data_IF_274934651925
#
_entry.id   IF_274934651925
#
_cell.length_a   1.000
_cell.length_b   1.000
_cell.length_c   1.000
_cell.angle_alpha   90.00
_cell.angle_beta   90.00
_cell.angle_gamma   90.00
#
_symmetry.space_group_name_H-M   'P 1'
#
loop_
_entity.id
_entity.type
_entity.pdbx_description
1 polymer ?
#
# COMPACT_ATOMS: atom_id res chain seq x y z
N UNK A 1 20.28 -14.64 -15.27
CA UNK A 1 19.11 -13.58 -15.32
C UNK A 1 18.09 -13.69 -14.24
N UNK A 2 17.75 -12.51 -13.60
CA UNK A 2 16.64 -12.48 -12.65
C UNK A 2 15.15 -12.31 -13.36
N UNK A 3 13.98 -12.78 -12.80
CA UNK A 3 12.93 -12.61 -13.41
C UNK A 3 12.14 -11.07 -11.97
N UNK A 4 12.03 -9.81 -12.30
CA UNK A 4 11.81 -8.80 -11.47
C UNK A 4 10.26 -8.98 -11.42
N UNK A 5 9.02 -9.12 -10.64
CA UNK A 5 7.91 -9.75 -11.03
C UNK A 5 6.85 -8.20 -10.48
N UNK A 6 7.57 -6.94 -9.73
CA UNK A 6 6.88 -6.06 -9.27
C UNK A 6 6.10 -5.17 -10.23
N UNK A 7 5.01 -4.45 -10.00
CA UNK A 7 5.08 -3.48 -11.26
C UNK A 7 5.83 -2.71 -11.51
N UNK A 8 5.80 -2.54 -12.81
CA UNK A 8 6.65 -1.67 -14.16
C UNK A 8 7.25 -0.30 -13.00
N UNK A 9 6.23 0.74 -12.25
CA UNK A 9 6.71 1.47 -11.82
C UNK A 9 7.94 1.56 -10.53
N UNK A 10 7.53 0.55 -9.98
CA UNK A 10 9.03 -0.25 -8.63
C UNK A 10 9.66 -0.71 -9.15
N UNK A 11 9.73 -1.18 -10.34
CA UNK A 11 10.84 -2.14 -10.99
C UNK A 11 11.83 -1.82 -12.11
N UNK A 12 11.67 -0.26 -12.55
CA UNK A 12 12.79 0.60 -13.24
C UNK A 12 13.84 0.98 -12.29
N UNK A 13 13.83 1.37 -10.95
CA UNK A 13 15.30 1.60 -10.28
C UNK A 13 15.72 0.00 -9.67
N UNK A 14 15.40 -0.64 -9.30
CA UNK A 14 15.86 -2.08 -9.24
C UNK A 14 16.46 -3.03 -10.73
N UNK A 15 15.70 -2.92 -11.72
CA UNK A 15 16.87 -3.03 -12.71
C UNK A 15 17.97 -2.21 -12.55
N UNK A 16 17.93 -1.10 -12.93
CA UNK A 16 18.78 -0.12 -13.17
C UNK A 16 19.80 -0.55 -11.92
N UNK A 17 19.79 -0.51 -10.51
CA UNK A 17 20.24 -1.06 -9.62
C UNK A 17 21.20 -2.69 -9.97
N UNK A 18 20.33 -3.11 -10.35
CA UNK A 18 20.71 -4.54 -11.05
C UNK A 18 21.97 -4.66 -11.96
N UNK A 19 21.66 -3.68 -12.82
CA UNK A 19 22.66 -3.51 -14.07
C UNK A 19 23.61 -2.84 -13.75
N UNK A 20 23.89 -1.42 -12.80
CA UNK A 20 25.19 -1.00 -12.34
C UNK A 20 25.95 -2.26 -11.54
N UNK A 21 25.52 -3.18 -11.27
CA UNK A 21 26.37 -4.43 -10.66
C UNK A 21 26.60 -5.65 -11.52
N UNK A 22 26.77 -5.42 -12.61
CA UNK A 22 26.27 -6.31 -14.10
C UNK A 22 25.53 -7.47 -13.39
N UNK A 23 24.32 -7.35 -12.86
CA UNK A 23 23.23 -8.37 -13.00
C UNK A 23 22.51 -8.06 -14.02
N UNK A 24 22.02 -9.62 -14.96
CA UNK A 24 21.00 -9.39 -15.64
C UNK A 24 20.04 -9.31 -15.27
N UNK A 25 18.79 -8.78 -15.60
CA UNK A 25 17.32 -9.02 -14.89
C UNK A 25 16.54 -8.49 -16.27
N UNK A 26 15.44 -9.11 -16.20
CA UNK A 26 14.26 -8.93 -16.72
C UNK A 26 13.16 -8.96 -16.20
N UNK A 27 11.98 -7.73 -16.60
CA UNK A 27 10.62 -7.53 -16.17
C UNK A 27 9.78 -8.34 -16.72
N UNK A 28 9.28 -8.91 -16.17
CA UNK A 28 7.66 -9.23 -16.10
C UNK A 28 6.83 -9.31 -14.78
N UNK A 29 5.91 -8.05 -14.99
CA UNK A 29 5.16 -8.09 -13.96
C UNK A 29 3.81 -8.66 -13.95
N UNK A 30 4.00 -9.95 -12.29
CA UNK A 30 3.12 -10.48 -12.09
C UNK A 30 1.72 -10.15 -11.43
N UNK A 31 1.57 -8.86 -11.62
CA UNK A 31 0.51 -7.92 -10.44
C UNK A 31 0.64 -6.30 -10.99
N UNK A 32 -0.55 -5.91 -11.24
CA UNK A 32 -1.36 -4.22 -11.75
C UNK A 32 -1.36 -3.89 -10.86
N UNK A 33 -1.64 -2.42 -10.26
CA UNK A 33 -2.33 -1.58 -9.73
C UNK A 33 -3.02 -0.82 -10.56
N UNK A 34 -4.25 -1.16 -10.43
CA UNK A 34 -5.46 -0.19 -10.47
C UNK A 34 -6.33 0.37 -9.91
N UNK A 35 -6.60 1.84 -10.49
CA UNK A 35 -7.48 2.61 -9.00
C UNK A 35 -8.74 1.93 -8.40
N UNK A 36 -9.38 1.93 -7.49
CA UNK A 36 -10.65 1.57 -7.56
C UNK A 36 -11.28 2.85 -7.86
N UNK A 37 -12.42 2.18 -8.25
CA UNK A 37 -13.54 3.14 -9.09
C UNK A 37 -14.06 4.44 -8.33
N UNK A 38 -14.51 5.39 -8.64
CA UNK A 38 -15.14 6.54 -7.94
C UNK A 38 -15.60 6.23 -6.31
N UNK A 39 -15.07 7.03 -5.48
CA UNK A 39 -15.76 6.84 -3.72
C UNK A 39 -17.04 6.94 -3.91
N UNK A 40 -17.58 6.38 -3.27
CA UNK A 40 -19.21 7.03 -2.90
C UNK A 40 -19.14 8.49 -1.61
N UNK A 41 -20.44 8.67 -2.08
CA UNK A 41 -20.75 9.62 -1.19
C UNK A 41 -20.46 9.38 0.20
N UNK A 42 -20.65 8.35 0.41
CA UNK A 42 -20.47 7.80 1.81
C UNK A 42 -18.97 7.43 2.57
N UNK A 43 -18.15 7.60 1.36
CA UNK A 43 -16.60 7.83 1.54
C UNK A 43 -15.44 9.08 1.79
N UNK A 44 -16.38 9.95 1.06
CA UNK A 44 -16.22 11.50 1.09
C UNK A 44 -17.09 11.83 2.80
N UNK A 45 -18.04 11.65 2.57
CA UNK A 45 -18.54 11.72 4.39
C UNK A 45 -17.51 11.77 5.70
N UNK A 46 -17.01 9.81 5.42
CA UNK A 46 -16.44 9.11 6.41
C UNK A 46 -15.04 9.65 6.57
N UNK A 47 -14.38 10.26 5.27
CA UNK A 47 -13.50 11.17 5.24
C UNK A 47 -13.26 12.62 6.24
N UNK A 48 -14.23 13.33 5.52
CA UNK A 48 -14.77 14.47 6.21
C UNK A 48 -15.09 14.74 7.62
N UNK A 49 -15.43 13.42 8.19
CA UNK A 49 -15.86 13.48 9.99
C UNK A 49 -14.65 12.32 10.07
N UNK A 50 -13.82 12.12 9.65
CA UNK A 50 -12.97 11.06 10.65
C UNK A 50 -12.33 12.14 11.15
N UNK A 51 -11.86 11.51 12.77
CA UNK A 51 -10.58 12.12 14.19
C UNK A 51 -9.11 10.95 13.48
N UNK A 52 -9.24 9.83 13.26
CA UNK A 52 -8.10 9.23 13.20
C UNK A 52 -8.04 8.62 11.56
N UNK A 53 -7.10 8.13 10.98
CA UNK A 53 -7.17 7.33 9.58
C UNK A 53 -5.87 6.95 9.97
N UNK A 54 -5.79 5.34 9.55
CA UNK A 54 -4.73 4.76 8.62
C UNK A 54 -4.31 4.82 7.67
N UNK A 55 -3.34 5.04 6.90
CA UNK A 55 -2.88 4.86 5.84
C UNK A 55 -1.87 3.80 6.03
N UNK A 56 -2.16 2.03 5.07
CA UNK A 56 -1.59 1.29 4.81
C UNK A 56 -0.39 1.22 3.94
N UNK A 57 -0.13 2.36 3.04
CA UNK A 57 1.10 1.90 1.94
C UNK A 57 1.10 3.90 1.64
N UNK A 58 2.11 3.55 0.96
CA UNK A 58 2.46 4.99 -0.20
C UNK A 58 1.44 4.73 -1.27
N UNK A 59 1.13 3.79 -1.78
CA UNK A 59 0.04 3.59 -3.04
C UNK A 59 -0.96 3.62 -2.47
N UNK A 60 -1.66 3.78 -1.46
CA UNK A 60 -3.14 4.03 -0.68
C UNK A 60 -2.56 5.65 -0.71
N UNK A 61 -1.78 6.32 -0.97
CA UNK A 61 -1.57 8.12 -1.01
C UNK A 61 -1.82 8.32 -2.29
N UNK A 62 -1.32 7.76 -3.04
CA UNK A 62 -1.26 7.79 -4.49
C UNK A 62 -2.56 8.03 -5.42
N UNK A 63 -3.23 7.29 -4.65
CA UNK A 63 -4.43 7.08 -5.51
C UNK A 63 -5.68 7.20 -4.67
N UNK A 64 -5.56 7.19 -3.47
CA UNK A 64 -6.92 8.15 -2.76
C UNK A 64 -6.31 9.91 -2.09
N UNK A 65 -5.66 10.76 -2.88
CA UNK A 65 -5.15 11.95 -2.96
C UNK A 65 -5.96 12.69 -2.98
N UNK A 66 -7.63 13.20 -3.39
CA UNK A 66 -8.03 13.86 -3.47
C UNK A 66 -9.36 13.39 -2.49
N UNK A 67 -9.04 12.43 -1.63
CA UNK A 67 -9.70 12.02 -0.38
C UNK A 67 -8.83 12.57 0.86
N UNK A 68 -7.64 12.43 0.59
CA UNK A 68 -6.82 13.36 1.53
C UNK A 68 -6.66 14.39 1.67
N UNK A 69 -6.78 15.41 0.50
CA UNK A 69 -6.88 16.66 0.31
C UNK A 69 -8.35 17.19 1.21
N UNK A 70 -9.37 16.36 1.58
CA UNK A 70 -10.48 16.43 2.20
C UNK A 70 -10.97 16.41 3.70
N UNK A 71 -9.53 15.45 4.31
CA UNK A 71 -8.84 15.63 5.64
C UNK A 71 -9.27 16.55 6.68
N UNK A 72 -9.63 17.08 7.51
CA UNK A 72 -9.60 18.00 8.66
C UNK A 72 -8.05 18.09 9.11
N UNK A 73 -8.02 19.69 9.44
CA UNK A 73 -6.97 19.77 9.96
C UNK A 73 -6.13 19.07 11.04
N UNK A 74 -7.41 18.96 12.09
CA UNK A 74 -7.21 18.31 13.61
C UNK A 74 -7.18 16.58 13.31
N UNK A 75 -7.22 15.83 12.04
CA UNK A 75 -7.17 14.63 11.83
C UNK A 75 -5.84 13.88 12.19
N UNK A 76 -6.09 13.23 13.44
CA UNK A 76 -4.94 12.42 13.31
C UNK A 76 -4.41 11.23 12.09
N UNK A 77 -3.58 11.35 11.51
CA UNK A 77 -3.38 10.03 10.75
C UNK A 77 -2.30 9.38 10.65
N UNK A 78 -1.98 8.31 10.62
CA UNK A 78 -1.19 7.34 11.51
C UNK A 78 -1.17 6.45 9.78
N UNK A 79 0.03 6.48 9.66
CA UNK A 79 1.05 6.02 8.56
C UNK A 79 1.59 4.61 8.56
N UNK A 80 1.69 3.80 8.09
CA UNK A 80 2.64 2.50 7.77
C UNK A 80 3.86 2.84 6.71
N UNK A 81 4.54 3.46 7.63
CA UNK A 81 6.40 3.96 7.30
C UNK A 81 6.33 4.96 7.10
N UNK A 82 7.30 5.28 7.07
CA UNK A 82 8.31 6.78 6.83
C UNK A 82 7.69 7.53 5.11
N UNK A 83 7.93 6.22 4.45
CA UNK A 83 7.25 6.60 2.62
C UNK A 83 5.82 7.25 2.47
N UNK A 84 5.02 6.20 2.81
CA UNK A 84 3.16 7.00 3.60
C UNK A 84 3.34 8.08 4.06
N UNK A 85 4.02 8.55 4.77
CA UNK A 85 4.00 9.61 6.06
C UNK A 85 4.25 10.59 5.10
N UNK A 86 5.88 10.60 4.25
CA UNK A 86 6.44 11.93 3.46
C UNK A 86 4.98 12.09 2.54
N UNK A 87 4.84 11.09 1.66
CA UNK A 87 3.47 10.89 0.78
C UNK A 87 2.43 11.70 1.30
N UNK A 88 2.16 11.45 2.17
CA UNK A 88 0.88 12.66 2.66
C UNK A 88 1.02 13.84 3.01
N UNK A 89 2.40 14.33 3.45
CA UNK A 89 2.46 15.39 3.68
C UNK A 89 2.81 15.90 2.08
N UNK A 90 3.33 15.36 1.28
CA UNK A 90 3.39 15.90 -0.33
C UNK A 90 1.84 16.40 -0.96
N UNK A 91 0.99 15.85 -0.62
CA UNK A 91 -0.39 16.09 -1.25
C UNK A 91 -1.10 16.91 -0.03
N UNK A 92 -0.79 17.16 1.28
CA UNK A 92 -1.35 18.06 2.11
C UNK A 92 -0.82 18.35 3.37
N UNK A 93 0.30 19.40 3.54
CA UNK A 93 1.52 19.72 4.55
C UNK A 93 0.94 20.17 5.78
N UNK A 94 -0.59 20.54 5.86
CA UNK A 94 -0.80 20.97 7.05
C UNK A 94 -1.22 19.72 8.18
N UNK A 95 -1.68 18.20 7.41
CA UNK A 95 -1.81 17.45 8.09
C UNK A 95 -0.91 16.64 8.99
N UNK A 96 -1.42 16.37 10.40
CA UNK A 96 -0.41 16.14 11.13
C UNK A 96 -0.48 13.99 10.84
N UNK A 97 0.89 13.76 10.84
CA UNK A 97 1.29 12.31 10.50
C UNK A 97 2.28 11.97 11.79
N UNK A 98 1.85 10.56 12.22
CA UNK A 98 2.73 10.00 12.78
C UNK A 98 3.21 8.64 12.06
N UNK A 99 4.43 8.60 12.06
CA UNK A 99 4.95 7.27 11.44
C UNK A 99 5.81 6.70 12.85
N UNK A 100 5.57 5.59 12.27
CA UNK A 100 7.06 4.85 13.29
C UNK A 100 7.74 4.03 12.48
N UNK A 101 9.14 4.03 12.57
CA UNK A 101 9.82 3.72 11.27
C UNK A 101 10.30 2.08 11.50
N UNK A 102 9.83 1.70 10.44
CA UNK A 102 9.81 0.53 9.92
C UNK A 102 8.30 -0.65 10.88
N UNK A 103 7.47 -0.06 10.71
CA UNK A 103 6.34 -0.40 10.97
C UNK A 103 5.40 -1.21 9.48
N UNK A 104 4.99 -2.49 10.03
CA UNK A 104 4.23 -3.22 9.35
C UNK A 104 2.82 -3.27 10.46
N UNK A 105 1.67 -3.17 9.73
CA UNK A 105 0.85 -3.47 10.95
C UNK A 105 0.81 -3.83 11.89
N UNK A 106 2.08 -4.72 12.32
CA UNK A 106 1.82 -5.72 13.70
C UNK A 106 2.73 -4.98 14.56
N UNK A 107 4.14 -3.94 13.83
CA UNK A 107 4.78 -3.36 14.57
C UNK A 107 3.71 -2.23 15.25
N UNK A 108 3.63 -1.85 14.11
CA UNK A 108 1.85 0.00 14.79
C UNK A 108 1.19 -0.52 15.49
N UNK A 109 0.40 -1.73 15.79
CA UNK A 109 -0.79 -1.89 16.94
C UNK A 109 0.28 -2.08 17.92
N UNK A 110 1.85 -2.86 18.63
CA UNK A 110 2.70 -3.02 19.23
C UNK A 110 2.82 -1.82 19.90
N UNK A 111 2.70 -0.51 19.09
CA UNK A 111 3.15 0.84 19.96
C UNK A 111 1.85 1.35 20.80
N UNK A 112 1.32 0.56 20.05
CA UNK A 112 -0.23 1.76 21.33
C UNK A 112 -0.66 2.69 20.61
N UNK A 113 -0.55 2.87 19.53
CA UNK A 113 -1.45 3.89 19.10
C UNK A 113 -2.89 3.91 18.69
N UNK A 114 -3.20 3.01 19.35
CA UNK A 114 -4.89 2.45 18.95
C UNK A 114 -5.27 2.51 20.46
N UNK A 115 -4.70 2.59 21.16
CA UNK A 115 -5.01 2.05 22.90
C UNK A 115 -6.51 3.04 23.07
N UNK A 116 -6.86 4.67 22.36
CA UNK A 116 -7.68 5.26 22.85
C UNK A 116 -8.59 5.33 22.08
N UNK A 117 -8.31 5.07 21.01
CA UNK A 117 -9.23 5.07 19.35
C UNK A 117 -10.47 4.56 19.44
N UNK A 118 -11.43 4.74 19.62
CA UNK A 118 -13.36 4.45 19.45
C UNK A 118 -13.13 4.10 17.96
N UNK A 119 -13.06 4.71 16.85
CA UNK A 119 -13.01 4.50 15.74
C UNK A 119 -12.36 4.81 14.94
N UNK A 120 -11.84 4.24 13.63
CA UNK A 120 -10.50 4.32 12.63
C UNK A 120 -10.82 3.99 11.12
N UNK A 121 -10.75 5.02 10.50
CA UNK A 121 -11.38 5.12 9.20
C UNK A 121 -9.75 4.60 8.41
N UNK A 122 -10.18 3.40 7.26
CA UNK A 122 -8.71 2.75 6.79
C UNK A 122 -8.54 3.15 5.49
N UNK A 123 -7.65 3.74 5.17
CA UNK A 123 -7.43 3.81 3.33
C UNK A 123 -6.36 2.50 3.42
N UNK A 124 -6.74 1.58 1.90
CA UNK A 124 -5.73 0.75 1.88
C UNK A 124 -6.28 0.29 0.28
N UNK A 125 -5.55 -1.23 0.12
CA UNK A 125 -5.73 -1.67 -1.45
C UNK A 125 -6.90 -2.33 -1.68
N UNK A 126 -7.55 -3.68 -2.05
CA UNK A 126 -8.17 -4.01 -2.06
C UNK A 126 -8.82 -5.10 -1.14
N UNK A 127 -8.22 -5.40 0.08
CA UNK A 127 -8.85 -5.63 1.36
C UNK A 127 -8.03 -5.13 2.44
N UNK A 128 -9.17 -4.88 3.67
CA UNK A 128 -8.21 -4.68 4.66
C UNK A 128 -6.67 -5.82 5.07
N UNK A 129 -6.19 -5.24 6.08
CA UNK A 129 -5.26 -5.52 6.53
C UNK A 129 -5.69 -6.90 7.81
N UNK A 130 -6.10 -8.01 7.81
CA UNK A 130 -6.40 -8.86 8.68
C UNK A 130 -6.16 -8.99 10.08
N UNK A 131 -4.97 -8.43 10.40
CA UNK A 131 -4.42 -8.52 11.91
C UNK A 131 -5.06 -7.24 12.76
N UNK A 132 -4.87 -6.09 11.88
CA UNK A 132 -5.61 -4.92 11.87
C UNK A 132 -6.77 -5.39 12.29
N UNK A 133 -7.99 -5.83 11.55
CA UNK A 133 -9.42 -5.87 11.93
C UNK A 133 -9.51 -6.89 13.11
N UNK A 134 -8.96 -7.86 12.60
CA UNK A 134 -9.02 -8.66 14.44
C UNK A 134 -8.48 -7.71 15.65
N UNK A 135 -7.57 -6.93 15.70
CA UNK A 135 -7.06 -6.31 16.39
C UNK A 135 -8.32 -5.33 16.99
N UNK A 136 -8.68 -4.47 15.59
CA UNK A 136 -9.78 -3.72 16.08
C UNK A 136 -11.00 -4.10 16.56
N UNK A 137 -11.52 -5.39 16.20
CA UNK A 137 -12.44 -6.51 16.87
C UNK A 137 -12.31 -6.82 18.24
N UNK A 138 -11.35 -6.99 19.08
CA UNK A 138 -10.72 -7.86 20.25
C UNK A 138 -10.58 -6.29 20.61
N UNK A 139 -10.34 -5.29 20.20
CA UNK A 139 -10.52 -4.03 21.37
C UNK A 139 -11.30 -2.64 20.86
N UNK A 140 -12.84 -3.74 20.41
CA UNK A 140 -14.04 -3.01 20.06
C UNK A 140 -14.05 -1.55 19.41
N UNK A 141 -12.84 -1.43 18.85
CA UNK A 141 -12.63 -0.32 18.03
C UNK A 141 -13.80 -0.48 16.85
N UNK A 142 -14.37 0.54 16.49
CA UNK A 142 -15.47 0.59 14.90
C UNK A 142 -14.27 1.37 13.71
N UNK A 143 -14.44 0.31 12.46
CA UNK A 143 -13.76 0.46 11.68
C UNK A 143 -14.58 0.83 10.62
N UNK A 144 -13.95 1.87 9.36
CA UNK A 144 -14.61 2.00 8.11
C UNK A 144 -13.49 1.58 6.98
N UNK A 145 -13.66 1.02 6.19
CA UNK A 145 -12.57 0.55 5.26
C UNK A 145 -12.50 1.45 3.71
N UNK A 146 -12.15 2.36 3.10
CA UNK A 146 -12.17 2.78 1.88
C UNK A 146 -10.93 1.76 0.88
N UNK A 147 -11.24 1.32 0.01
CA UNK A 147 -10.25 1.14 -1.28
C UNK A 147 -9.73 1.69 -1.69
N UNK A 148 -8.59 2.30 -2.11
CA UNK A 148 -8.08 3.39 -2.78
C UNK A 148 -7.42 2.45 -3.94
N UNK A 149 -6.98 1.13 -4.02
CA UNK A 149 -6.81 0.83 -5.06
C UNK A 149 -6.88 -0.97 -5.54
N UNK A 150 -6.64 -1.47 -6.43
CA UNK A 150 -7.23 -3.36 -6.28
C UNK A 150 -5.75 -3.23 -7.10
N UNK A 151 -5.08 -4.94 -6.77
CA UNK A 151 -3.61 -5.38 -7.32
C UNK A 151 -4.77 -6.28 -8.48
N UNK A 152 -4.36 -6.33 -9.35
CA UNK A 152 -4.95 -7.38 -10.59
C UNK A 152 -3.35 -8.57 -11.03
N UNK A 153 -3.97 -9.45 -10.72
CA UNK A 153 -3.26 -10.83 -10.90
C UNK A 153 -3.29 -11.06 -12.20
N UNK A 154 -2.00 -10.74 -12.89
CA UNK A 154 -1.53 -10.63 -14.64
C UNK A 154 -0.79 -12.07 -14.67
N UNK A 155 -0.54 -12.90 -13.59
CA UNK A 155 -0.08 -14.52 -13.96
C UNK A 155 -0.66 -15.39 -15.31
N UNK A 156 -2.35 -15.26 -15.47
CA UNK A 156 -2.95 -15.74 -16.25
C UNK A 156 -2.53 -14.65 -17.77
N UNK A 157 -2.62 -13.76 -18.19
CA UNK A 157 -2.15 -13.21 -19.18
C UNK A 157 -1.14 -13.31 -19.67
N UNK A 158 -0.14 -13.48 -18.43
CA UNK A 158 1.44 -13.64 -18.78
C UNK A 158 1.95 -14.70 -18.86
N UNK A 159 1.49 -16.20 -18.99
CA UNK A 159 1.49 -17.37 -18.85
C UNK A 159 2.37 -17.87 -20.01
N UNK A 160 2.21 -17.41 -20.95
CA UNK A 160 3.53 -17.79 -22.16
C UNK A 160 4.83 -17.45 -22.17
N UNK A 161 4.59 -16.05 -21.73
CA UNK A 161 6.11 -15.42 -21.66
C UNK A 161 6.18 -15.81 -20.14
N UNK A 162 5.76 -16.36 -18.82
CA UNK A 162 6.43 -16.51 -17.56
C UNK A 162 7.38 -18.58 -18.58
N UNK A 163 6.41 -19.14 -19.30
CA UNK A 163 6.86 -20.14 -19.79
C UNK A 163 7.87 -20.37 -19.81
N UNK A 164 7.57 -19.81 -21.09
CA UNK A 164 9.55 -19.18 -22.30
C UNK A 164 10.51 -18.83 -21.17
N UNK A 165 10.53 -17.97 -20.18
CA UNK A 165 11.21 -17.24 -19.28
C UNK A 165 12.02 -18.83 -18.53
N UNK A 166 11.23 -19.48 -18.09
CA UNK A 166 11.50 -20.13 -17.06
C UNK A 166 12.16 -21.59 -17.82
N UNK A 167 11.70 -21.93 -19.30
CA UNK A 167 12.15 -23.08 -20.37
C UNK A 167 13.48 -22.51 -20.91
N UNK A 168 13.89 -21.27 -20.83
CA UNK A 168 15.00 -21.00 -21.26
C UNK A 168 16.32 -21.33 -20.65
N UNK A 169 16.12 -22.01 -19.52
CA UNK A 169 17.30 -22.25 -18.91
C UNK A 169 18.12 -21.08 -18.20
N UNK A 170 18.14 -20.03 -18.62
CA UNK A 170 18.46 -18.45 -18.01
C UNK A 170 18.69 -17.87 -17.09
N UNK A 171 17.30 -18.70 -15.76
CA UNK A 171 16.72 -17.49 -14.51
C UNK A 171 17.56 -18.71 -13.93
N UNK A 172 18.33 -17.27 -13.27
CA UNK A 172 19.22 -17.48 -11.53
C UNK A 172 18.15 -17.54 -10.45
N UNK A 173 17.04 -16.45 -10.72
CA UNK A 173 16.17 -16.65 -9.93
C UNK A 173 14.76 -15.52 -9.85
N UNK A 174 14.36 -15.43 -9.11
CA UNK A 174 12.87 -14.81 -8.76
C UNK A 174 12.81 -13.91 -7.80
N UNK A 175 12.49 -12.95 -7.68
CA UNK A 175 12.33 -11.11 -7.26
C UNK A 175 10.55 -11.09 -6.73
N UNK A 176 10.15 -11.66 -5.93
CA UNK A 176 9.17 -11.53 -5.25
C UNK A 176 9.08 -10.32 -3.97
N UNK A 177 8.53 -9.27 -3.68
CA UNK A 177 8.51 -7.92 -3.05
C UNK A 177 6.60 -8.46 -2.43
N UNK A 178 5.98 -9.63 -2.28
CA UNK A 178 4.74 -9.04 -1.63
C UNK A 178 4.32 -10.84 -1.58
N UNK A 179 3.47 -11.20 -0.79
CA UNK A 179 3.01 -12.77 -0.31
C UNK A 179 1.75 -12.72 -1.21
#
# INVERSE_FOLDING_TARGET
MFLITRPIAESNELIALLADKRIVATHLPLMSIVPCQKFSLGDIDAIKNAKVVFITSPTTVTYAQELIKLLANNVQIIAAGQSSATRVHDVNPNLKVISHAMAGVQEIIATGVFNDVSEILILGGNEPNERLIKYCEEQQIKYHFICAYQRVDLIALNKLEIENIIFANQLSGVVITSS
#
